data_IF_640495214933
#
_entry.id   IF_640495214933
#
_cell.length_a   1.000
_cell.length_b   1.000
_cell.length_c   1.000
_cell.angle_alpha   90.00
_cell.angle_beta   90.00
_cell.angle_gamma   90.00
#
_symmetry.space_group_name_H-M   'P 1'
#
loop_
_entity.id
_entity.type
_entity.pdbx_description
1 polymer ?
#
# COMPACT_ATOMS: atom_id res chain seq x y z
N UNK A 1 45.43 27.50 -63.25
CA UNK A 1 44.45 26.80 -63.09
C UNK A 1 44.19 27.17 -60.96
N UNK A 2 43.26 28.22 -61.54
CA UNK A 2 42.60 28.85 -59.96
C UNK A 2 41.82 28.03 -59.38
N UNK A 3 41.77 27.40 -57.91
CA UNK A 3 40.70 27.10 -57.65
C UNK A 3 39.97 27.92 -57.01
N UNK A 4 38.62 28.63 -56.93
CA UNK A 4 37.84 28.96 -56.07
C UNK A 4 36.96 28.47 -55.18
N UNK A 5 38.00 28.61 -53.57
CA UNK A 5 37.06 28.78 -52.30
C UNK A 5 35.26 29.60 -52.51
N UNK A 6 34.80 28.22 -52.49
CA UNK A 6 33.16 29.12 -52.07
C UNK A 6 33.28 29.17 -50.40
N UNK A 7 32.31 30.39 -49.87
CA UNK A 7 32.18 30.57 -48.62
C UNK A 7 31.23 29.95 -47.99
N UNK A 8 31.74 29.46 -46.88
CA UNK A 8 30.74 28.79 -45.73
C UNK A 8 29.85 29.71 -45.26
N UNK A 9 28.70 29.38 -45.33
CA UNK A 9 27.58 29.85 -44.66
C UNK A 9 27.35 29.33 -43.37
N UNK A 10 27.21 30.94 -42.78
CA UNK A 10 26.57 30.94 -40.77
C UNK A 10 25.26 30.29 -40.25
N UNK A 11 25.72 29.46 -39.86
CA UNK A 11 24.63 28.63 -39.43
C UNK A 11 23.56 29.49 -38.44
N UNK A 12 22.35 29.30 -38.62
CA UNK A 12 21.37 30.01 -38.09
C UNK A 12 20.90 29.70 -37.29
N UNK A 13 21.58 30.03 -35.80
CA UNK A 13 21.18 29.83 -34.43
C UNK A 13 19.69 30.04 -34.23
N UNK A 14 18.97 28.50 -34.04
CA UNK A 14 17.69 28.02 -33.79
C UNK A 14 17.22 28.93 -32.90
N UNK A 15 16.18 29.70 -32.58
CA UNK A 15 15.64 30.32 -31.58
C UNK A 15 15.34 29.37 -30.18
N UNK A 16 15.15 29.68 -29.21
CA UNK A 16 15.23 29.09 -27.78
C UNK A 16 13.73 29.03 -27.73
N UNK A 17 12.99 28.16 -28.44
CA UNK A 17 11.13 27.94 -27.81
C UNK A 17 11.11 28.43 -26.65
N UNK A 18 10.32 29.82 -26.01
CA UNK A 18 9.93 30.10 -24.95
C UNK A 18 8.88 28.90 -24.33
N UNK A 19 9.30 28.00 -23.85
CA UNK A 19 8.48 26.99 -23.13
C UNK A 19 7.36 27.79 -21.98
N UNK A 20 5.68 28.11 -23.35
CA UNK A 20 4.40 28.50 -22.46
C UNK A 20 4.37 27.72 -21.07
N UNK A 21 3.80 28.50 -19.90
CA UNK A 21 3.80 28.09 -18.52
C UNK A 21 3.03 26.59 -18.66
N UNK A 22 3.34 25.60 -18.46
CA UNK A 22 1.91 24.23 -18.80
C UNK A 22 0.86 24.99 -18.33
N UNK A 23 -0.25 25.04 -19.15
CA UNK A 23 -1.86 25.39 -18.34
C UNK A 23 -1.90 24.41 -17.06
N UNK A 24 -2.18 25.31 -15.68
CA UNK A 24 -2.62 25.11 -14.49
C UNK A 24 -3.79 23.79 -14.65
N UNK A 25 -3.66 22.66 -14.44
CA UNK A 25 -4.65 21.29 -14.77
C UNK A 25 -5.65 22.08 -13.93
N UNK A 26 -6.84 21.57 -14.32
CA UNK A 26 -8.34 22.10 -14.14
C UNK A 26 -8.41 21.71 -12.83
N UNK A 27 -8.85 22.52 -11.71
CA UNK A 27 -8.97 22.43 -10.48
C UNK A 27 -9.76 21.22 -9.81
N UNK A 28 -8.99 20.13 -9.20
CA UNK A 28 -9.27 18.83 -9.30
C UNK A 28 -10.98 19.12 -8.38
N UNK A 29 -12.36 18.51 -9.00
CA UNK A 29 -13.25 18.36 -8.87
C UNK A 29 -13.41 17.67 -7.56
N UNK A 30 -14.24 18.10 -6.61
CA UNK A 30 -14.89 17.26 -5.18
C UNK A 30 -15.08 16.10 -5.21
N UNK A 31 -14.74 15.14 -4.51
CA UNK A 31 -15.19 13.63 -4.71
C UNK A 31 -16.84 13.38 -5.00
N UNK A 32 -17.17 13.04 -5.93
CA UNK A 32 -18.28 12.65 -6.19
C UNK A 32 -18.78 11.72 -5.37
N UNK A 33 -20.04 11.95 -4.66
CA UNK A 33 -20.66 11.39 -3.06
C UNK A 33 -20.56 9.24 -3.49
N UNK A 34 -21.00 9.50 -4.70
CA UNK A 34 -21.28 8.38 -5.29
C UNK A 34 -19.75 7.25 -5.12
N UNK A 35 -18.65 7.73 -5.67
CA UNK A 35 -17.36 7.32 -5.71
C UNK A 35 -16.78 7.34 -4.53
N UNK A 36 -17.27 8.20 -3.04
CA UNK A 36 -16.52 8.22 -2.38
C UNK A 36 -17.46 6.95 -1.39
N UNK A 37 -18.37 6.27 -1.73
CA UNK A 37 -19.19 5.21 -0.85
C UNK A 37 -18.44 4.45 -1.24
N UNK A 38 -18.20 3.83 -2.54
CA UNK A 38 -17.94 2.91 -3.46
C UNK A 38 -16.50 2.30 -3.08
N UNK A 39 -16.19 3.58 -3.33
CA UNK A 39 -14.29 3.45 -2.63
C UNK A 39 -14.43 2.73 -1.41
N UNK A 40 -15.40 3.54 -0.29
CA UNK A 40 -14.55 3.30 0.98
C UNK A 40 -15.71 1.45 1.28
N UNK A 41 -16.43 1.35 0.66
CA UNK A 41 -17.26 -0.28 0.71
C UNK A 41 -16.03 -1.22 -0.21
N UNK A 42 -15.68 -0.90 -1.05
CA UNK A 42 -15.03 -1.95 -1.44
C UNK A 42 -13.42 -1.69 -0.94
N UNK A 43 -12.81 -1.29 -0.38
CA UNK A 43 -11.91 -1.26 1.05
C UNK A 43 -12.10 -2.18 2.06
N UNK A 44 -13.44 -1.65 2.87
CA UNK A 44 -13.92 -2.14 3.55
C UNK A 44 -13.95 -4.21 3.52
N UNK A 45 -14.19 -4.11 2.16
CA UNK A 45 -14.34 -6.00 1.55
C UNK A 45 -12.97 -6.41 1.52
N UNK A 46 -11.62 -5.54 2.27
CA UNK A 46 -10.73 -6.42 2.17
C UNK A 46 -9.81 -5.87 0.65
N UNK A 47 -10.64 -5.24 -0.09
CA UNK A 47 -9.90 -5.72 -1.45
C UNK A 47 -8.84 -3.81 -1.87
N UNK A 48 -8.46 -3.74 -2.76
CA UNK A 48 -6.83 -3.19 -2.80
C UNK A 48 -7.78 -1.64 -3.34
N UNK A 49 -7.24 -0.15 -3.15
CA UNK A 49 -7.58 0.49 -4.09
C UNK A 49 -7.14 0.70 -5.42
N UNK A 50 -6.21 0.02 -5.27
CA UNK A 50 -5.85 0.24 -6.64
C UNK A 50 -6.05 -1.05 -7.56
N UNK A 51 -7.26 -1.54 -7.74
CA UNK A 51 -7.71 -2.53 -8.23
C UNK A 51 -9.04 -1.69 -8.23
N UNK A 52 -9.52 -1.35 -7.61
CA UNK A 52 -10.98 -0.92 -7.68
C UNK A 52 -10.75 0.95 -8.85
N UNK A 53 -10.04 1.60 -8.76
CA UNK A 53 -8.83 2.45 -9.52
C UNK A 53 -8.91 1.90 -11.05
N UNK A 54 -8.14 0.40 -11.21
CA UNK A 54 -7.90 0.30 -12.63
C UNK A 54 -9.53 -0.31 -13.04
N UNK A 55 -10.49 -0.91 -11.95
CA UNK A 55 -12.07 -1.85 -12.38
C UNK A 55 -13.17 -0.17 -13.01
N UNK A 56 -12.92 0.84 -12.35
CA UNK A 56 -13.51 2.26 -12.54
C UNK A 56 -12.80 3.36 -13.34
N UNK A 57 -11.48 2.49 -14.22
CA UNK A 57 -10.64 3.74 -15.03
C UNK A 57 -10.59 5.01 -14.00
N UNK A 58 -10.40 5.26 -13.04
CA UNK A 58 -9.53 6.02 -12.13
C UNK A 58 -8.37 6.10 -11.75
N UNK A 59 -7.64 7.10 -12.40
CA UNK A 59 -6.17 7.26 -11.91
C UNK A 59 -5.95 7.09 -10.40
N UNK A 60 -4.91 6.40 -9.96
CA UNK A 60 -5.02 5.99 -8.15
C UNK A 60 -4.68 7.72 -8.01
N UNK A 61 -3.52 8.14 -7.87
CA UNK A 61 -3.45 10.06 -7.82
C UNK A 61 -4.78 10.77 -7.58
N UNK A 62 -5.71 10.70 -8.22
CA UNK A 62 -6.53 10.85 -8.49
C UNK A 62 -7.61 11.24 -6.71
N UNK A 63 -7.43 9.87 -6.60
CA UNK A 63 -8.01 9.08 -5.39
C UNK A 63 -7.13 10.21 -4.09
N UNK A 64 -5.79 10.22 -3.99
CA UNK A 64 -5.20 10.95 -2.98
C UNK A 64 -4.98 12.40 -3.47
N UNK A 65 -5.56 12.97 -3.89
CA UNK A 65 -5.73 14.39 -4.44
C UNK A 65 -7.38 14.71 -3.81
N UNK A 66 -8.16 13.83 -3.67
CA UNK A 66 -9.58 14.05 -3.15
C UNK A 66 -9.07 13.75 -1.55
N UNK A 67 -8.25 12.80 -1.26
CA UNK A 67 -8.14 13.13 0.41
C UNK A 67 -7.37 13.77 0.77
N UNK A 68 -6.75 14.13 -0.23
CA UNK A 68 -6.32 15.72 0.38
C UNK A 68 -6.58 16.76 0.64
N UNK A 69 -7.77 16.58 -0.10
CA UNK A 69 -8.67 18.11 -0.36
C UNK A 69 -9.87 17.59 0.64
N UNK A 70 -10.39 16.67 0.87
CA UNK A 70 -11.64 16.13 1.96
C UNK A 70 -11.42 15.43 3.04
N UNK A 71 -11.05 15.87 4.36
CA UNK A 71 -10.59 15.12 5.57
C UNK A 71 -11.50 14.53 5.88
N UNK A 72 -12.97 14.22 5.46
CA UNK A 72 -13.89 13.58 5.63
C UNK A 72 -13.82 12.30 5.15
N UNK A 73 -13.74 12.71 3.34
CA UNK A 73 -13.40 11.31 2.66
C UNK A 73 -12.37 10.69 3.39
N UNK A 74 -10.97 11.14 3.52
CA UNK A 74 -9.51 10.48 4.00
C UNK A 74 -9.93 9.90 5.37
N UNK A 75 -10.50 10.49 6.41
CA UNK A 75 -11.03 9.85 7.56
C UNK A 75 -12.04 8.15 7.34
N UNK A 76 -13.57 8.10 6.37
CA UNK A 76 -13.36 7.26 5.99
C UNK A 76 -13.02 6.32 5.59
N UNK A 77 -11.75 6.81 4.39
CA UNK A 77 -11.14 5.50 4.02
C UNK A 77 -10.31 5.26 4.78
N UNK A 78 -9.51 5.52 6.02
CA UNK A 78 -8.90 5.21 7.43
C UNK A 78 -9.86 4.17 7.82
N UNK A 79 -11.24 4.74 8.38
CA UNK A 79 -11.78 3.39 8.45
C UNK A 79 -12.25 1.93 7.87
N UNK A 80 -12.51 2.59 6.48
CA UNK A 80 -13.02 1.29 5.59
C UNK A 80 -11.60 0.44 5.98
N UNK A 81 -10.23 0.94 6.01
CA UNK A 81 -9.25 0.05 6.04
C UNK A 81 -8.96 -0.46 7.26
N UNK A 82 -9.36 0.06 8.02
CA UNK A 82 -9.25 -1.11 9.35
C UNK A 82 -10.24 -2.29 9.42
N UNK A 83 -11.44 -1.68 9.12
CA UNK A 83 -12.40 -2.89 8.83
C UNK A 83 -12.18 -3.76 7.60
N UNK A 84 -11.43 -3.35 6.53
CA UNK A 84 -10.65 -4.11 5.40
C UNK A 84 -9.80 -4.82 5.92
N UNK A 85 -8.87 -5.00 7.37
CA UNK A 85 -7.85 -5.94 7.93
C UNK A 85 -8.36 -6.62 8.32
N UNK A 86 -9.70 -6.78 9.23
CA UNK A 86 -10.54 -7.39 10.03
C UNK A 86 -11.24 -8.96 8.77
N UNK A 87 -11.66 -8.29 8.01
CA UNK A 87 -12.27 -9.14 6.79
C UNK A 87 -10.69 -10.20 6.39
N UNK A 88 -9.67 -9.76 6.10
CA UNK A 88 -8.48 -10.09 6.00
C UNK A 88 -8.28 -11.34 6.75
N UNK A 89 -8.21 -10.92 7.76
CA UNK A 89 -7.86 -11.81 8.75
C UNK A 89 -9.07 -12.55 9.25
N UNK A 90 -10.25 -11.99 9.10
CA UNK A 90 -11.08 -13.17 9.27
C UNK A 90 -11.03 -14.23 7.72
N UNK A 91 -10.81 -14.16 6.72
CA UNK A 91 -10.63 -15.05 5.26
C UNK A 91 -9.57 -15.92 5.70
N UNK A 92 -8.55 -15.13 6.91
CA UNK A 92 -7.35 -16.33 6.91
C UNK A 92 -7.72 -17.31 7.67
N UNK A 93 -8.55 -17.02 8.58
CA UNK A 93 -9.55 -18.21 9.44
C UNK A 93 -10.14 -19.15 8.35
N UNK A 94 -10.78 -18.86 7.45
CA UNK A 94 -11.22 -19.94 6.78
C UNK A 94 -10.23 -20.44 5.71
N UNK A 95 -9.26 -19.60 5.38
CA UNK A 95 -8.03 -20.54 4.70
C UNK A 95 -7.52 -21.89 5.64
N UNK A 96 -7.12 -21.56 7.18
CA UNK A 96 -6.95 -22.74 7.96
C UNK A 96 -7.73 -23.49 8.47
N UNK A 97 -9.19 -23.48 8.22
CA UNK A 97 -10.04 -24.25 8.23
C UNK A 97 -10.19 -25.21 6.76
N UNK A 98 -9.86 -25.12 6.07
CA UNK A 98 -10.08 -25.27 4.35
C UNK A 98 -9.21 -27.09 4.31
N UNK A 99 -9.75 -27.47 4.24
CA UNK A 99 -9.10 -29.39 4.23
C UNK A 99 -8.00 -29.06 2.99
N UNK A 100 -6.69 -29.31 3.21
CA UNK A 100 -6.05 -29.89 1.54
C UNK A 100 -7.09 -30.69 0.87
N UNK A 101 -6.74 -30.54 -0.65
CA UNK A 101 -6.93 -31.26 -1.73
C UNK A 101 -6.56 -32.63 -1.30
N UNK A 102 -7.07 -33.63 -1.99
CA UNK A 102 -6.53 -34.70 -1.86
C UNK A 102 -5.92 -35.00 -3.45
N UNK A 103 -4.24 -35.26 -3.50
CA UNK A 103 -4.10 -36.35 -5.09
C UNK A 103 -4.00 -37.54 -4.77
N UNK A 104 -4.36 -37.71 -6.34
CA UNK A 104 -4.49 -39.41 -6.37
C UNK A 104 -2.88 -39.60 -7.01
N UNK A 105 -2.03 -40.60 -6.71
CA UNK A 105 -1.00 -41.45 -7.38
C UNK A 105 -1.02 -43.04 -8.09
N UNK A 106 -0.72 -42.83 -8.93
CA UNK A 106 -1.24 -43.85 -9.29
C UNK A 106 0.48 -44.65 -9.67
N UNK A 107 0.47 -46.12 -9.46
CA UNK A 107 1.83 -46.97 -9.04
C UNK A 107 1.04 -48.24 -9.63
N UNK A 108 2.43 -48.97 -9.87
CA UNK A 108 1.78 -50.41 -10.41
C UNK A 108 1.39 -51.19 -9.70
N UNK A 109 1.22 -50.94 -7.88
CA UNK A 109 0.67 -51.59 -7.16
C UNK A 109 -0.69 -50.97 -7.05
N UNK A 110 -0.99 -50.34 -8.00
CA UNK A 110 -2.55 -49.70 -7.71
C UNK A 110 -2.50 -48.10 -7.24
N UNK A 111 -3.41 -47.15 -7.67
CA UNK A 111 -4.12 -45.80 -6.99
C UNK A 111 -3.97 -45.90 -5.32
N UNK A 112 -3.34 -44.73 -5.10
CA UNK A 112 -3.08 -44.30 -3.37
C UNK A 112 -3.76 -43.16 -3.59
N UNK A 113 -5.29 -42.33 -2.40
CA UNK A 113 -5.11 -41.16 -2.54
C UNK A 113 -4.88 -40.64 -1.02
N UNK A 114 -3.87 -39.37 -1.39
CA UNK A 114 -3.14 -38.88 -0.13
C UNK A 114 -3.31 -37.15 -0.07
N UNK A 115 -3.83 -36.49 1.18
CA UNK A 115 -3.56 -35.41 1.52
C UNK A 115 -2.34 -34.53 0.33
N UNK A 116 -2.72 -33.58 -1.02
CA UNK A 116 -1.60 -33.00 -1.35
C UNK A 116 -1.10 -31.94 -0.59
N UNK A 117 0.44 -32.48 -0.18
CA UNK A 117 1.39 -31.68 0.43
C UNK A 117 1.67 -30.39 0.19
N UNK A 118 1.36 -30.44 -1.42
CA UNK A 118 2.10 -28.98 -1.64
C UNK A 118 1.02 -27.84 -1.80
N UNK A 119 -0.68 -27.93 -1.95
CA UNK A 119 -1.47 -27.58 -1.49
C UNK A 119 -1.69 -27.23 -0.29
N UNK A 120 -1.34 -27.83 0.69
CA UNK A 120 -0.96 -28.02 1.98
C UNK A 120 -0.17 -26.72 2.39
N UNK A 121 1.23 -26.65 1.69
CA UNK A 121 1.92 -25.99 1.96
C UNK A 121 1.63 -24.26 1.54
N UNK A 122 0.83 -24.48 0.23
CA UNK A 122 0.81 -23.22 -0.25
C UNK A 122 -0.49 -22.91 0.49
N UNK A 123 -1.35 -23.38 0.96
CA UNK A 123 -2.24 -22.52 2.06
C UNK A 123 -1.74 -22.15 2.93
N UNK A 124 -0.83 -22.98 3.68
CA UNK A 124 0.15 -22.19 5.01
C UNK A 124 0.61 -21.01 4.49
N UNK A 125 1.44 -21.08 3.22
CA UNK A 125 2.72 -19.61 3.12
C UNK A 125 1.40 -18.43 2.48
N UNK A 126 0.26 -18.97 2.04
CA UNK A 126 -0.93 -18.04 1.47
C UNK A 126 -1.23 -16.95 3.03
N UNK A 127 -1.65 -17.94 4.03
CA UNK A 127 -1.83 -17.89 5.67
C UNK A 127 -0.82 -16.83 5.92
N UNK A 128 0.42 -17.28 5.83
CA UNK A 128 1.93 -16.35 6.28
C UNK A 128 1.93 -15.24 6.21
N UNK A 129 1.69 -15.38 4.74
CA UNK A 129 1.74 -13.42 4.25
C UNK A 129 0.91 -12.90 4.64
N UNK A 130 -0.38 -13.25 4.22
CA UNK A 130 -1.60 -12.50 4.64
C UNK A 130 -0.97 -12.02 6.15
N UNK A 131 -1.17 -12.82 7.63
CA UNK A 131 -0.87 -12.07 8.53
C UNK A 131 0.46 -11.48 8.60
N UNK A 132 1.46 -11.75 7.97
CA UNK A 132 2.30 -11.06 8.01
C UNK A 132 2.34 -8.76 7.28
N UNK A 133 1.07 -9.65 6.20
CA UNK A 133 1.13 -7.86 5.73
C UNK A 133 0.13 -7.43 7.02
N UNK A 134 -0.77 -8.23 7.45
CA UNK A 134 -1.29 -7.43 8.69
C UNK A 134 -0.51 -6.66 10.15
N UNK A 135 0.72 -7.79 9.95
CA UNK A 135 1.18 -6.95 11.60
C UNK A 135 1.73 -5.46 10.91
N UNK A 136 2.14 -5.34 9.33
CA UNK A 136 3.09 -4.95 9.41
C UNK A 136 1.91 -3.12 9.17
N UNK A 137 0.60 -3.48 8.37
CA UNK A 137 0.10 -2.49 7.94
C UNK A 137 -1.27 -1.84 9.61
N UNK A 138 -1.32 -3.04 10.74
CA UNK A 138 -1.61 -2.52 11.31
C UNK A 138 -1.17 -3.28 13.00
N UNK A 139 0.01 -2.61 12.85
CA UNK A 139 1.02 -3.43 14.14
C UNK A 139 0.20 -3.22 16.02
N UNK A 140 -0.38 -2.37 16.02
CA UNK A 140 -1.11 -2.45 17.16
C UNK A 140 -2.43 -3.25 17.24
N UNK A 141 -3.05 -3.98 16.57
CA UNK A 141 -3.45 -4.85 16.06
C UNK A 141 -3.47 -6.29 16.27
N UNK A 142 -2.58 -6.55 15.16
CA UNK A 142 -1.84 -7.83 14.50
C UNK A 142 -0.43 -7.85 14.84
N UNK A 143 0.29 -7.23 15.58
CA UNK A 143 1.93 -6.92 15.27
C UNK A 143 2.06 -7.94 17.09
N UNK A 144 3.16 -8.44 16.97
CA UNK A 144 3.57 -9.25 17.92
C UNK A 144 3.88 -8.57 19.03
N UNK A 145 3.37 -8.33 20.46
CA UNK A 145 3.53 -7.69 21.45
C UNK A 145 5.15 -8.13 22.02
N UNK A 146 6.01 -7.48 22.09
CA UNK A 146 7.09 -7.42 22.29
C UNK A 146 7.16 -7.02 23.71
N UNK A 147 6.28 -7.42 24.99
CA UNK A 147 6.86 -6.87 26.44
C UNK A 147 8.08 -6.73 26.94
N UNK A 148 8.66 -5.36 26.62
CA UNK A 148 9.68 -5.20 27.20
C UNK A 148 9.62 -4.67 28.50
N UNK A 149 9.55 -6.35 29.22
CA UNK A 149 9.69 -5.91 30.60
C UNK A 149 10.86 -5.42 30.99
N UNK A 150 10.93 -4.04 31.01
CA UNK A 150 12.41 -3.29 31.81
C UNK A 150 12.66 -3.40 33.16
N UNK A 151 13.63 -4.65 33.54
CA UNK A 151 13.92 -5.32 34.71
C UNK A 151 15.01 -4.22 34.93
N UNK A 152 14.86 -3.10 35.65
CA UNK A 152 15.18 -1.85 36.01
C UNK A 152 14.75 -0.61 36.35
N UNK A 153 15.15 0.04 37.34
CA UNK A 153 14.06 1.26 37.65
C UNK A 153 15.38 2.59 36.80
N UNK A 154 13.95 3.18 35.88
CA UNK A 154 14.75 4.67 35.45
C UNK A 154 15.01 5.02 36.58
N UNK A 155 15.88 5.94 36.66
CA UNK A 155 16.33 7.34 37.33
C UNK A 155 16.22 8.53 36.33
N UNK A 156 14.75 9.34 36.72
CA UNK A 156 15.08 10.48 35.65
C UNK A 156 15.02 11.79 36.48
N UNK A 157 17.11 12.18 36.56
CA UNK A 157 17.73 13.07 37.10
C UNK A 157 17.43 14.07 35.97
N UNK A 158 15.66 14.86 36.58
CA UNK A 158 15.63 16.61 35.86
C UNK A 158 16.78 17.39 36.43
N UNK A 159 17.55 17.47 35.38
CA UNK A 159 19.06 19.06 35.83
C UNK A 159 18.34 20.13 35.56
N UNK A 160 17.23 20.67 36.53
CA UNK A 160 16.39 22.23 36.28
C UNK A 160 17.70 23.25 36.47
N UNK A 161 18.08 23.72 35.39
CA UNK A 161 19.62 24.63 35.28
C UNK A 161 19.05 25.93 35.48
N UNK A 162 18.64 25.75 37.10
CA UNK A 162 18.01 27.20 37.74
C UNK A 162 19.37 27.15 38.83
N UNK A 163 20.08 28.60 38.70
CA UNK A 163 21.25 28.35 39.86
C UNK A 163 20.39 28.76 41.32
N UNK A 164 20.58 27.92 42.53
CA UNK A 164 20.28 28.21 43.83
C UNK A 164 21.47 29.45 44.06
N UNK A 165 20.08 30.77 43.98
CA UNK A 165 20.61 31.75 44.77
C UNK A 165 21.37 31.15 46.13
N UNK A 166 21.94 30.67 47.09
CA UNK A 166 22.41 31.44 47.95
C UNK A 166 23.67 31.92 48.40
N UNK A 167 22.77 33.00 49.38
CA UNK A 167 23.61 34.09 50.12
C UNK A 167 23.49 33.56 51.29
#
# INVERSE_FOLDING_TARGET
MSEERKPQTAGKRSAKKTTEPAKVGRPPEPVPYDKAEAICEWIAQGQTLRQWCRENGVHYSTVYLWMEKDQEFAQRIARAREIGHDVIAEETLEIIDTEPEFAESWSQSGGSKHRDSAHATWLKNRVEQRMKLLAKWNPKKYGDKVGVEAQGGFTLTVVTGVPSSDE
#
